data_IF_741465935874
#
_entry.id   IF_741465935874
#
_cell.length_a   1.000
_cell.length_b   1.000
_cell.length_c   1.000
_cell.angle_alpha   90.00
_cell.angle_beta   90.00
_cell.angle_gamma   90.00
#
_symmetry.space_group_name_H-M   'P 1'
#
loop_
_entity.id
_entity.type
_entity.pdbx_description
1 polymer ?
#
# COMPACT_ATOMS: atom_id res chain seq x y z
N UNK A 1 -26.24 9.42 -8.48
CA UNK A 1 -25.20 8.11 -7.79
C UNK A 1 -25.55 7.35 -8.45
N UNK A 2 -24.36 6.65 -9.23
CA UNK A 2 -24.36 5.58 -10.14
C UNK A 2 -24.67 4.42 -9.27
N UNK A 3 -23.87 3.90 -8.07
CA UNK A 3 -23.81 2.99 -7.54
C UNK A 3 -23.04 3.46 -5.96
N UNK A 4 -23.28 2.44 -4.62
CA UNK A 4 -22.70 2.78 -3.47
C UNK A 4 -22.28 1.20 -3.17
N UNK A 5 -21.16 1.47 -2.54
CA UNK A 5 -20.61 -0.28 -1.78
C UNK A 5 -20.40 0.05 -0.51
N UNK A 6 -20.46 -0.88 0.56
CA UNK A 6 -19.69 -0.82 1.87
C UNK A 6 -18.37 -1.63 1.77
N UNK A 7 -17.26 -0.87 2.23
CA UNK A 7 -15.86 -1.11 2.07
C UNK A 7 -15.10 -1.34 3.56
N UNK A 8 -16.12 -1.05 4.64
CA UNK A 8 -15.32 -0.68 5.86
C UNK A 8 -15.00 0.33 6.21
N UNK A 9 -14.14 0.61 7.28
CA UNK A 9 -13.74 1.88 8.09
C UNK A 9 -12.17 2.04 6.98
N UNK A 10 -11.63 3.20 6.73
CA UNK A 10 -10.81 3.33 6.51
C UNK A 10 -10.26 4.95 5.29
N UNK A 11 -9.54 4.91 5.64
CA UNK A 11 -9.11 6.38 4.76
C UNK A 11 -8.07 6.03 3.27
N UNK A 12 -7.71 4.58 2.57
CA UNK A 12 -7.82 4.41 1.47
C UNK A 12 -8.25 4.93 0.45
N UNK A 13 -7.89 5.59 -0.27
CA UNK A 13 -8.32 6.49 -2.04
C UNK A 13 -8.71 5.15 -2.76
N UNK A 14 -8.90 5.18 -4.14
CA UNK A 14 -9.33 4.26 -4.79
C UNK A 14 -8.52 4.28 -5.87
N UNK A 15 -7.78 3.13 -6.29
CA UNK A 15 -7.33 3.31 -7.80
C UNK A 15 -8.33 2.28 -8.86
N UNK A 16 -8.34 2.42 -10.28
CA UNK A 16 -8.93 1.76 -11.01
C UNK A 16 -8.02 0.82 -12.32
N UNK A 17 -8.28 -0.31 -12.89
CA UNK A 17 -7.66 -0.64 -13.93
C UNK A 17 -8.74 -2.06 -14.05
N UNK A 18 -8.50 -2.13 -15.42
CA UNK A 18 -9.15 -3.34 -16.13
C UNK A 18 -10.83 -3.79 -15.77
N UNK A 19 -11.22 -2.10 -15.85
CA UNK A 19 -13.05 -2.21 -15.69
C UNK A 19 -13.02 -2.43 -13.97
N UNK A 20 -12.33 -2.33 -13.26
CA UNK A 20 -12.71 -2.73 -11.88
C UNK A 20 -12.03 -1.29 -11.25
N UNK A 21 -12.62 -1.18 -9.60
CA UNK A 21 -12.27 -0.37 -8.86
C UNK A 21 -11.49 -0.96 -7.76
N UNK A 22 -10.15 -0.26 -6.97
CA UNK A 22 -9.84 -0.91 -5.91
C UNK A 22 -9.44 -0.46 -4.44
N UNK A 23 -10.11 -1.04 -3.12
CA UNK A 23 -9.43 0.26 -2.04
C UNK A 23 -9.30 -1.07 -1.06
N UNK A 24 -8.86 -0.16 0.37
CA UNK A 24 -8.91 -1.41 1.77
C UNK A 24 -10.24 -0.92 2.17
N UNK A 25 -10.52 -1.34 3.13
CA UNK A 25 -11.72 -0.81 4.30
C UNK A 25 -11.14 -1.66 5.12
N UNK A 26 -11.54 -1.79 6.99
CA UNK A 26 -11.76 -2.36 8.06
C UNK A 26 -12.79 -2.94 8.09
N UNK A 27 -13.41 -3.96 9.34
CA UNK A 27 -14.11 -4.65 9.50
C UNK A 27 -13.90 -5.85 9.79
N UNK A 28 -14.38 -6.05 11.32
CA UNK A 28 -14.58 -7.34 12.11
C UNK A 28 -13.02 -8.05 12.13
N UNK A 29 -12.10 -7.36 12.96
CA UNK A 29 -11.05 -6.88 13.29
C UNK A 29 -10.42 -7.65 12.13
N UNK A 30 -10.34 -7.57 10.71
CA UNK A 30 -10.33 -7.67 9.49
C UNK A 30 -9.81 -6.57 8.41
N UNK A 31 -8.52 -6.30 7.97
CA UNK A 31 -8.53 -5.27 6.63
C UNK A 31 -8.89 -6.29 5.46
N UNK A 32 -9.64 -5.46 4.58
CA UNK A 32 -10.26 -6.40 2.98
C UNK A 32 -10.06 -5.34 2.28
N UNK A 33 -8.85 -6.29 1.21
CA UNK A 33 -9.00 -5.51 -0.36
C UNK A 33 -9.76 -6.12 -0.91
N UNK A 34 -10.30 -4.98 -1.95
CA UNK A 34 -11.78 -5.10 -2.52
C UNK A 34 -11.49 -4.98 -3.65
N UNK A 35 -12.09 -5.44 -4.89
CA UNK A 35 -12.50 -5.20 -6.05
C UNK A 35 -13.82 -5.22 -6.68
N UNK A 36 -13.89 -3.86 -6.96
CA UNK A 36 -15.32 -3.61 -7.19
C UNK A 36 -15.39 -3.71 -8.63
N UNK A 37 -16.87 -4.03 -9.59
CA UNK A 37 -17.10 -3.50 -11.00
C UNK A 37 -17.34 -1.99 -10.91
N UNK A 38 -16.64 -1.38 -11.65
CA UNK A 38 -16.41 -0.11 -11.83
C UNK A 38 -17.97 0.70 -12.41
N UNK A 39 -18.39 -0.43 -13.40
CA UNK A 39 -19.86 0.23 -13.61
C UNK A 39 -20.84 0.00 -12.53
N UNK A 40 -21.05 -1.05 -12.20
CA UNK A 40 -21.74 -1.50 -10.76
C UNK A 40 -21.75 -1.66 -9.59
N UNK A 41 -20.56 -1.58 -9.67
CA UNK A 41 -20.27 -1.36 -8.02
C UNK A 41 -19.81 -2.97 -7.53
N UNK A 42 -20.62 -4.08 -8.04
CA UNK A 42 -20.59 -5.08 -7.82
C UNK A 42 -19.17 -5.67 -7.14
N UNK A 43 -18.79 -6.39 -6.16
CA UNK A 43 -17.97 -6.99 -5.69
C UNK A 43 -17.58 -8.66 -7.05
N UNK A 44 -15.91 -8.22 -7.33
CA UNK A 44 -15.39 -9.04 -8.13
C UNK A 44 -14.42 -10.53 -7.52
N UNK A 45 -13.86 -9.80 -6.65
CA UNK A 45 -13.10 -10.50 -5.32
C UNK A 45 -12.95 -9.46 -3.87
N UNK A 46 -12.62 -10.32 -3.04
CA UNK A 46 -12.01 -9.90 -1.99
C UNK A 46 -10.53 -10.80 -1.67
N UNK A 47 -10.02 -10.01 -0.91
CA UNK A 47 -8.73 -10.59 0.09
C UNK A 47 -9.04 -9.99 1.86
N UNK A 48 -8.87 -10.45 2.48
CA UNK A 48 -9.38 -10.16 3.89
C UNK A 48 -8.02 -11.06 4.40
N UNK A 49 -8.06 -9.76 5.76
CA UNK A 49 -6.61 -10.65 6.58
C UNK A 49 -6.71 -10.48 7.67
N UNK A 50 -6.33 -10.74 8.86
CA UNK A 50 -6.53 -10.36 10.55
C UNK A 50 -5.81 -8.92 10.68
N UNK A 51 -5.95 -7.53 10.96
CA UNK A 51 -5.45 -6.99 11.18
C UNK A 51 -6.19 -5.91 12.35
N UNK A 52 -5.41 -5.16 13.01
CA UNK A 52 -6.32 -4.27 14.30
C UNK A 52 -6.36 -2.95 13.23
N UNK A 53 -7.45 -2.36 14.10
CA UNK A 53 -8.43 -1.21 13.71
C UNK A 53 -7.15 0.28 13.67
N UNK A 54 -6.44 -0.04 14.69
CA UNK A 54 -5.65 0.93 15.15
C UNK A 54 -6.40 2.44 15.03
N UNK A 55 -6.95 2.83 16.16
CA UNK A 55 -7.60 3.76 16.37
C UNK A 55 -6.49 4.57 17.33
N UNK A 56 -6.00 5.76 17.15
CA UNK A 56 -5.37 6.60 18.23
C UNK A 56 -6.29 7.90 18.71
N UNK A 57 -6.17 8.58 17.16
CA UNK A 57 -6.88 10.05 17.42
C UNK A 57 -8.15 9.95 16.62
N UNK A 58 -8.33 9.12 15.72
CA UNK A 58 -9.22 9.20 14.34
C UNK A 58 -9.62 7.68 14.26
N UNK A 59 -10.97 7.44 13.43
CA UNK A 59 -10.94 6.03 13.40
C UNK A 59 -10.20 4.90 13.30
N UNK A 60 -9.57 5.08 12.56
CA UNK A 60 -8.41 3.59 12.42
C UNK A 60 -8.49 3.10 11.16
N UNK A 61 -7.76 2.11 10.46
CA UNK A 61 -8.30 1.56 9.31
C UNK A 61 -7.03 1.62 8.52
N UNK A 62 -6.98 0.78 7.10
CA UNK A 62 -6.05 1.29 6.23
C UNK A 62 -6.18 2.35 5.75
N UNK A 63 -4.86 3.24 5.34
CA UNK A 63 -4.63 4.89 5.39
C UNK A 63 -3.98 4.60 3.45
N UNK A 64 -3.04 3.19 3.31
CA UNK A 64 -2.87 3.06 1.98
C UNK A 64 -3.67 3.13 0.68
N UNK A 65 -3.48 3.28 -0.53
CA UNK A 65 -3.92 3.19 -1.76
C UNK A 65 -3.39 1.99 -2.51
N UNK A 66 -4.01 0.94 -2.93
CA UNK A 66 -3.56 0.24 -3.89
C UNK A 66 -2.70 0.59 -4.79
N UNK A 67 -1.72 0.02 -5.47
CA UNK A 67 -1.13 0.35 -6.44
C UNK A 67 -1.11 -0.90 -7.72
N UNK A 68 -1.77 0.20 -8.90
CA UNK A 68 -1.71 -1.01 -9.98
C UNK A 68 -0.26 -1.24 -11.03
N UNK A 69 -0.22 -2.27 -11.92
CA UNK A 69 1.04 -2.19 -12.51
C UNK A 69 1.06 -3.59 -13.53
N UNK A 70 0.27 -3.33 -14.28
CA UNK A 70 -0.22 -4.42 -15.72
C UNK A 70 -1.10 -4.96 -14.78
N UNK A 71 -1.30 -6.28 -14.80
CA UNK A 71 -2.07 -7.53 -14.20
C UNK A 71 -1.43 -7.70 -12.38
N UNK A 72 -0.42 -6.87 -12.31
CA UNK A 72 -0.60 -6.94 -10.20
C UNK A 72 -1.22 -5.38 -9.80
N UNK A 73 -1.45 -6.33 -8.45
CA UNK A 73 -1.72 -5.08 -7.53
C UNK A 73 -0.63 -5.30 -6.46
N UNK A 74 -0.33 -4.19 -5.72
CA UNK A 74 0.30 -3.63 -4.40
C UNK A 74 -0.60 -3.28 -3.74
N UNK A 75 -0.48 -3.79 -2.42
CA UNK A 75 -1.06 -3.43 -1.27
C UNK A 75 -0.36 -3.32 0.31
N UNK A 76 -0.08 -2.62 1.25
CA UNK A 76 0.63 -2.44 2.10
C UNK A 76 -0.29 -2.22 3.18
N UNK A 77 -0.27 -2.88 4.30
CA UNK A 77 -0.98 -2.79 5.60
C UNK A 77 -0.19 -1.54 6.97
N UNK A 78 -1.03 -1.34 7.75
CA UNK A 78 -0.64 -0.17 8.43
C UNK A 78 0.19 -1.07 9.07
N UNK A 79 0.44 -2.53 9.43
CA UNK A 79 1.15 -3.10 10.18
C UNK A 79 2.01 -3.92 9.10
N UNK A 80 2.66 -3.94 8.21
CA UNK A 80 3.61 -4.20 7.48
C UNK A 80 3.03 -5.36 6.54
N UNK A 81 1.64 -5.54 6.67
CA UNK A 81 1.35 -7.20 5.44
C UNK A 81 1.45 -6.48 4.64
N UNK A 82 2.38 -6.95 3.31
CA UNK A 82 2.77 -6.40 2.53
C UNK A 82 2.07 -7.44 0.94
N UNK A 83 1.47 -6.87 0.17
CA UNK A 83 0.59 -8.14 -1.00
C UNK A 83 1.10 -7.34 -2.02
N UNK A 84 1.60 -8.68 -2.93
CA UNK A 84 1.08 -8.50 -4.50
C UNK A 84 0.32 -9.67 -4.67
N UNK A 85 -0.79 -8.90 -5.63
CA UNK A 85 -1.84 -9.91 -5.76
C UNK A 85 -2.04 -9.85 -7.38
N UNK A 86 -2.34 -11.01 -8.35
CA UNK A 86 -3.52 -10.34 -9.63
C UNK A 86 -4.54 -9.65 -9.46
N UNK A 87 -4.58 -8.61 -10.12
CA UNK A 87 -5.30 -7.33 -10.36
C UNK A 87 -6.80 -7.97 -10.50
N UNK A 88 -7.03 -8.73 -11.57
CA UNK A 88 -8.53 -9.44 -12.16
C UNK A 88 -8.87 -10.53 -11.23
N UNK A 89 -8.07 -11.29 -10.44
CA UNK A 89 -8.55 -12.47 -9.78
C UNK A 89 -8.44 -12.51 -8.16
N UNK A 90 -7.83 -11.55 -7.86
CA UNK A 90 -7.35 -11.55 -6.31
C UNK A 90 -6.27 -12.84 -5.65
N UNK A 91 -5.43 -13.48 -6.73
CA UNK A 91 -4.54 -14.53 -6.13
C UNK A 91 -3.91 -13.82 -5.45
N UNK A 92 -3.00 -14.25 -4.50
CA UNK A 92 -1.83 -13.97 -3.89
C UNK A 92 -0.86 -14.48 -4.88
N UNK A 93 0.27 -13.42 -5.32
CA UNK A 93 1.64 -13.79 -6.23
C UNK A 93 2.84 -13.89 -5.01
N UNK A 94 2.84 -12.99 -4.33
CA UNK A 94 3.72 -13.18 -3.54
C UNK A 94 3.12 -12.04 -2.12
N UNK A 95 3.91 -12.23 -0.79
CA UNK A 95 3.29 -11.79 0.22
C UNK A 95 3.90 -11.63 1.39
N UNK A 96 4.56 -10.76 1.91
CA UNK A 96 6.01 -10.18 3.04
C UNK A 96 5.03 -9.56 4.28
N UNK A 97 5.86 -9.83 5.48
CA UNK A 97 5.25 -9.23 6.55
C UNK A 97 6.78 -8.52 6.66
N UNK A 98 6.52 -7.10 6.44
CA UNK A 98 8.03 -6.35 6.18
C UNK A 98 8.55 -5.55 7.53
N UNK A 99 7.26 -5.48 8.49
CA UNK A 99 7.66 -5.12 9.97
C UNK A 99 8.67 -5.76 10.49
N UNK A 100 8.48 -6.89 10.59
CA UNK A 100 8.95 -7.95 11.23
C UNK A 100 9.91 -8.86 10.29
N UNK A 101 9.96 -8.98 9.45
CA UNK A 101 11.17 -9.52 8.50
C UNK A 101 12.61 -8.45 8.50
N UNK A 102 12.47 -7.31 8.19
CA UNK A 102 13.33 -6.33 7.97
C UNK A 102 13.83 -5.77 9.42
N UNK A 103 12.47 -6.22 10.87
CA UNK A 103 12.77 -5.34 11.65
C UNK A 103 12.53 -3.84 12.10
N UNK A 104 11.43 -3.10 11.09
CA UNK A 104 11.07 -2.03 11.33
C UNK A 104 10.36 -1.38 12.40
N UNK A 105 10.72 -0.33 12.75
CA UNK A 105 10.28 0.45 13.73
C UNK A 105 8.90 1.19 12.80
N UNK A 106 7.47 0.61 13.49
CA UNK A 106 6.37 0.82 12.84
C UNK A 106 6.42 2.70 13.07
N UNK A 107 5.50 3.41 12.29
CA UNK A 107 5.81 4.96 12.46
C UNK A 107 3.81 4.78 13.70
N UNK A 108 3.72 6.30 14.06
CA UNK A 108 2.84 6.29 15.58
C UNK A 108 1.41 5.67 14.66
N UNK A 109 1.36 5.64 13.06
CA UNK A 109 -0.21 5.37 13.02
C UNK A 109 -0.06 4.64 12.01
N UNK A 110 1.07 3.70 11.75
CA UNK A 110 1.47 2.73 11.13
C UNK A 110 1.56 3.18 9.86
N UNK A 111 1.92 2.13 8.36
CA UNK A 111 2.48 2.26 7.13
C UNK A 111 0.89 2.82 6.35
N UNK A 112 1.07 4.19 5.80
CA UNK A 112 0.14 4.86 5.27
C UNK A 112 0.58 5.53 3.92
N UNK A 113 1.22 5.42 3.45
CA UNK A 113 1.97 5.86 2.34
C UNK A 113 1.91 4.86 0.93
N UNK A 114 1.25 4.57 -0.22
CA UNK A 114 0.80 3.85 -0.89
C UNK A 114 2.31 3.61 -1.71
N UNK A 115 2.33 2.29 -1.78
CA UNK A 115 3.47 1.80 -2.89
C UNK A 115 3.72 2.41 -4.31
N UNK A 116 4.82 2.72 -4.78
CA UNK A 116 5.02 3.02 -6.10
C UNK A 116 5.69 2.33 -6.56
N UNK A 117 5.56 1.99 -8.04
CA UNK A 117 6.26 1.30 -8.95
C UNK A 117 7.12 2.00 -10.06
N UNK A 118 8.36 1.78 -9.60
CA UNK A 118 9.06 2.39 -10.51
C UNK A 118 10.31 1.36 -11.30
N UNK A 119 9.79 1.33 -12.87
CA UNK A 119 10.89 -0.05 -13.50
C UNK A 119 9.97 -1.06 -13.06
N UNK A 120 11.42 -1.93 -12.29
CA UNK A 120 11.32 -3.21 -11.54
C UNK A 120 11.13 -2.89 -10.43
N UNK A 121 11.23 -2.08 -9.92
CA UNK A 121 10.84 -1.92 -8.32
C UNK A 121 9.80 -1.70 -7.96
N UNK A 122 9.57 -1.57 -6.59
CA UNK A 122 8.22 -1.57 -5.45
C UNK A 122 8.94 -0.96 -4.34
N UNK A 123 8.65 0.42 -4.54
CA UNK A 123 9.17 1.83 -3.62
C UNK A 123 8.45 1.97 -2.36
N UNK A 124 8.67 1.71 -0.85
CA UNK A 124 7.49 1.99 -0.36
C UNK A 124 8.31 3.08 0.97
N UNK A 125 7.62 3.99 1.03
CA UNK A 125 8.08 4.96 2.64
C UNK A 125 8.11 4.03 3.86
N UNK A 126 9.16 3.31 3.99
CA UNK A 126 9.32 2.29 5.01
C UNK A 126 10.85 2.53 5.01
N UNK A 127 11.09 2.71 6.67
CA UNK A 127 12.21 3.04 7.50
C UNK A 127 13.00 3.90 7.42
N UNK A 128 13.64 4.86 7.76
CA UNK A 128 14.10 6.50 8.15
C UNK A 128 14.10 7.20 6.32
N UNK A 129 14.28 6.15 5.34
CA UNK A 129 14.63 6.90 4.18
C UNK A 129 14.04 6.02 3.02
N UNK A 130 13.43 5.37 3.17
CA UNK A 130 12.67 4.43 2.34
C UNK A 130 12.90 2.98 2.01
N UNK A 131 12.54 2.10 1.56
CA UNK A 131 12.86 0.98 0.96
C UNK A 131 12.43 0.24 -0.42
N UNK A 132 13.59 -0.46 -1.06
CA UNK A 132 12.84 -0.88 -2.39
C UNK A 132 12.97 -2.19 -2.29
N UNK A 133 12.04 -2.74 -3.33
CA UNK A 133 11.91 -4.57 -3.55
C UNK A 133 12.06 -4.83 -4.78
N UNK A 134 12.31 -6.16 -5.29
CA UNK A 134 11.90 -6.33 -6.68
C UNK A 134 10.47 -6.64 -6.59
N UNK A 135 9.61 -5.52 -7.77
CA UNK A 135 8.24 -5.96 -7.89
C UNK A 135 7.70 -7.45 -7.86
N UNK A 136 8.34 -8.23 -8.60
CA UNK A 136 7.88 -9.38 -9.16
C UNK A 136 8.14 -10.76 -7.98
N UNK A 137 9.29 -10.71 -7.41
CA UNK A 137 9.24 -11.34 -6.22
C UNK A 137 9.12 -10.89 -4.89
N UNK A 138 9.15 -9.74 -4.76
CA UNK A 138 8.97 -9.01 -3.05
C UNK A 138 10.47 -8.97 -2.66
N UNK A 139 11.13 -9.38 -3.02
CA UNK A 139 12.79 -9.38 -2.14
C UNK A 139 13.11 -8.05 -2.36
N UNK A 140 13.59 -7.87 -1.04
CA UNK A 140 14.33 -6.30 -0.42
C UNK A 140 15.79 -5.92 -1.27
N UNK A 141 15.71 -5.10 -1.99
CA UNK A 141 17.06 -4.88 -2.74
C UNK A 141 17.47 -4.10 -1.87
N UNK A 142 16.95 -2.98 -1.36
CA UNK A 142 17.40 -2.06 -0.67
C UNK A 142 16.67 -1.26 0.61
N UNK A 143 17.16 -1.01 1.87
CA UNK A 143 16.89 -0.46 2.65
C UNK A 143 17.72 0.17 3.78
N UNK A 144 17.23 1.39 3.75
CA UNK A 144 17.80 2.69 3.96
C UNK A 144 18.70 2.33 5.61
N UNK A 145 17.60 2.35 6.47
CA UNK A 145 17.60 2.27 7.66
C UNK A 145 16.33 1.25 8.62
N UNK A 146 16.43 1.06 10.19
CA UNK A 146 14.96 0.41 10.60
C UNK A 146 14.42 1.78 11.25
N UNK A 147 14.47 2.67 10.94
CA UNK A 147 13.90 3.63 11.55
C UNK A 147 12.73 4.21 11.45
N UNK A 148 11.66 4.95 12.08
CA UNK A 148 9.97 5.29 11.67
C UNK A 148 10.59 5.67 10.41
N UNK A 149 9.51 5.55 9.47
CA UNK A 149 9.18 6.15 8.10
C UNK A 149 7.95 7.59 8.40
N UNK A 150 8.24 8.54 7.52
CA UNK A 150 7.24 8.91 7.63
C UNK A 150 5.68 8.49 7.15
N UNK A 151 4.23 9.07 6.46
CA UNK A 151 3.33 8.80 6.02
C UNK A 151 3.07 9.28 4.50
N UNK A 152 3.91 10.03 3.92
CA UNK A 152 4.21 10.11 1.93
C UNK A 152 4.07 9.26 1.90
N UNK A 153 3.29 8.99 0.12
CA UNK A 153 3.57 7.98 -1.05
C UNK A 153 5.17 8.62 -1.36
N UNK A 154 5.92 7.65 -1.94
CA UNK A 154 6.85 8.17 -2.33
C UNK A 154 6.73 8.83 -4.14
N UNK A 155 7.68 10.11 -4.83
CA UNK A 155 6.90 10.87 -5.36
C UNK A 155 8.02 10.89 -6.73
N UNK A 156 7.64 9.97 -7.56
CA UNK A 156 9.11 10.29 -8.59
C UNK A 156 8.85 11.62 -9.11
N UNK A 157 10.17 12.21 -9.33
CA UNK A 157 9.97 13.09 -10.62
C UNK A 157 11.43 13.30 -10.98
N UNK A 158 11.57 14.02 -12.49
CA UNK A 158 12.81 14.39 -12.87
C UNK A 158 13.70 15.84 -12.70
N UNK A 159 14.74 15.58 -12.29
CA UNK A 159 16.04 16.88 -12.24
C UNK A 159 16.73 16.78 -13.49
N UNK A 160 17.33 17.73 -14.34
CA UNK A 160 18.57 17.16 -14.66
C UNK A 160 18.53 16.24 -15.42
N UNK A 161 17.87 15.38 -15.98
CA UNK A 161 17.42 14.20 -16.68
C UNK A 161 17.60 12.72 -15.78
N UNK A 162 17.89 13.53 -14.32
CA UNK A 162 18.44 12.24 -13.45
C UNK A 162 16.81 11.97 -12.68
N UNK A 163 16.19 10.64 -12.97
CA UNK A 163 14.75 10.24 -12.02
C UNK A 163 15.38 10.12 -10.31
N UNK A 164 14.62 11.13 -9.52
CA UNK A 164 14.61 10.94 -8.24
C UNK A 164 13.25 10.14 -7.52
N UNK A 165 13.35 10.01 -6.48
CA UNK A 165 11.71 9.69 -5.78
C UNK A 165 12.37 10.58 -3.95
N UNK A 166 10.80 11.38 -4.14
CA UNK A 166 10.72 12.37 -3.07
C UNK A 166 9.48 11.60 -2.03
N UNK A 167 10.11 11.81 -0.70
CA UNK A 167 9.59 10.87 0.40
C UNK A 167 9.90 11.95 1.84
N UNK A 168 8.72 11.60 2.80
CA UNK A 168 8.78 12.09 3.98
C UNK A 168 9.36 11.13 5.00
N UNK A 169 10.25 11.55 6.09
CA UNK A 169 10.11 10.85 7.22
C UNK A 169 9.60 12.12 8.32
N UNK A 170 9.38 12.20 9.82
CA UNK A 170 8.67 12.43 10.73
C UNK A 170 9.21 14.16 9.99
N UNK A 171 11.06 14.43 9.91
CA UNK A 171 10.85 15.20 10.11
C UNK A 171 11.83 16.19 8.93
N UNK A 172 11.79 15.43 7.93
CA UNK A 172 12.41 15.47 6.47
C UNK A 172 11.75 15.23 5.14
N UNK A 173 11.71 16.15 4.35
CA UNK A 173 11.47 15.47 3.06
C UNK A 173 13.06 15.15 2.48
N UNK A 174 12.85 13.85 1.86
CA UNK A 174 13.79 13.23 1.15
C UNK A 174 14.02 13.23 -0.77
N UNK A 175 14.80 12.94 -1.02
CA UNK A 175 15.01 13.18 -2.60
C UNK A 175 16.21 12.37 -2.87
#
# INVERSE_FOLDING_TARGET
>A
KLWEAQVGIGFSSISTAHGLAYTLGHADDQDTLVALDSATGAVRWKHSYKSKLGAKFYQGGPGSTPTIDGDRLYAISKWGDLFCLNAKTGDILWQRQIEKEEGLTLPDWGFNGSPLILGERLLLNAGGAGMALDKTTGKTLWLSNKEASGYSTPLPFTWEGTTYVALSNEDYFLA
#
